data_IF_874706773819
#
_entry.id   IF_874706773819
#
_cell.length_a   1.000
_cell.length_b   1.000
_cell.length_c   1.000
_cell.angle_alpha   90.00
_cell.angle_beta   90.00
_cell.angle_gamma   90.00
#
_symmetry.space_group_name_H-M   'P 1'
#
loop_
_entity.id
_entity.type
_entity.pdbx_description
1 polymer ?
#
# COMPACT_ATOMS: atom_id res chain seq x y z
N UNK A 1 -31.40 0.98 -4.54
CA UNK A 1 -30.58 -0.82 -4.40
C UNK A 1 -29.48 -0.60 -4.46
N UNK A 2 -28.91 0.15 -3.67
CA UNK A 2 -26.90 -0.04 -3.44
C UNK A 2 -26.09 -1.03 -3.85
N UNK A 3 -25.07 -0.64 -4.94
CA UNK A 3 -24.47 -2.20 -4.82
C UNK A 3 -23.67 -2.98 -4.19
N UNK A 4 -23.41 -2.16 -2.83
CA UNK A 4 -22.77 -2.95 -1.91
C UNK A 4 -23.38 -3.71 -1.07
N UNK A 5 -24.59 -3.71 -1.09
CA UNK A 5 -25.42 -4.89 -0.44
C UNK A 5 -25.17 -6.13 -0.54
N UNK A 6 -24.71 -6.70 -1.94
CA UNK A 6 -24.78 -7.78 -2.67
C UNK A 6 -23.72 -8.70 -2.75
N UNK A 7 -22.16 -7.42 -1.86
CA UNK A 7 -21.05 -8.71 -1.82
C UNK A 7 -20.58 -8.64 -0.48
N UNK A 8 -21.73 -8.28 0.83
CA UNK A 8 -21.19 -8.06 1.76
C UNK A 8 -21.98 -10.00 2.05
N UNK A 9 -23.05 -10.25 1.38
CA UNK A 9 -24.00 -11.55 1.78
C UNK A 9 -23.33 -13.14 1.12
N UNK A 10 -22.04 -12.85 0.36
CA UNK A 10 -21.40 -13.60 -0.01
C UNK A 10 -20.18 -14.25 0.62
N UNK A 11 -19.72 -13.66 1.58
CA UNK A 11 -18.78 -13.04 2.58
C UNK A 11 -18.93 -13.72 3.76
N UNK A 12 -20.03 -14.16 4.54
CA UNK A 12 -20.58 -14.77 5.68
C UNK A 12 -20.55 -13.10 6.78
N UNK A 13 -19.99 -13.65 7.93
CA UNK A 13 -20.57 -12.50 8.98
C UNK A 13 -19.02 -12.30 9.35
N UNK A 14 -19.32 -10.55 9.35
CA UNK A 14 -17.97 -9.99 9.61
C UNK A 14 -17.21 -9.84 10.81
N UNK A 15 -16.25 -10.00 11.34
CA UNK A 15 -16.11 -10.60 12.43
C UNK A 15 -15.16 -8.57 12.81
N UNK A 16 -14.66 -8.41 11.80
CA UNK A 16 -13.71 -6.83 11.93
C UNK A 16 -13.72 -6.48 10.42
N UNK A 17 -13.87 -5.16 10.64
CA UNK A 17 -13.75 -4.39 9.19
C UNK A 17 -12.95 -2.79 10.17
N UNK A 18 -11.98 -2.50 9.27
CA UNK A 18 -11.43 -1.23 9.19
C UNK A 18 -10.93 -0.64 7.28
N UNK A 19 -10.43 0.55 7.68
CA UNK A 19 -10.04 1.23 6.89
C UNK A 19 -8.12 1.61 6.68
N UNK A 20 -8.01 1.40 5.89
CA UNK A 20 -5.88 1.76 6.14
C UNK A 20 -5.39 2.11 4.69
N UNK A 21 -4.59 3.44 4.28
CA UNK A 21 -4.19 3.54 3.63
C UNK A 21 -3.17 2.07 2.70
N UNK A 22 -3.24 1.89 1.60
CA UNK A 22 -2.67 1.04 0.57
C UNK A 22 -1.34 0.59 0.82
N UNK A 23 -0.58 1.78 1.20
CA UNK A 23 0.80 2.15 1.10
C UNK A 23 1.07 2.65 2.65
N UNK A 24 2.16 2.70 3.72
CA UNK A 24 2.40 3.77 4.82
C UNK A 24 3.14 4.86 3.73
N UNK A 25 1.75 5.69 3.93
CA UNK A 25 2.57 7.16 3.35
C UNK A 25 3.43 7.40 4.17
N UNK A 26 4.53 7.42 3.76
CA UNK A 26 5.91 8.35 4.14
C UNK A 26 5.62 9.76 3.63
N UNK A 27 5.19 10.74 4.11
CA UNK A 27 4.86 11.95 3.82
C UNK A 27 6.05 12.37 3.43
N UNK A 28 6.26 12.83 1.93
CA UNK A 28 7.23 12.97 1.09
C UNK A 28 7.23 14.36 1.72
N UNK A 29 8.90 14.49 2.44
CA UNK A 29 9.35 15.63 3.20
C UNK A 29 9.62 16.81 2.12
N UNK A 30 9.45 18.30 3.12
CA UNK A 30 9.59 18.96 2.20
C UNK A 30 10.94 19.65 1.36
N UNK A 31 12.14 18.67 1.87
CA UNK A 31 13.24 18.40 0.86
C UNK A 31 12.93 17.81 -0.44
N UNK A 32 11.66 16.47 -0.74
CA UNK A 32 12.05 16.20 -1.88
C UNK A 32 11.14 16.95 -2.97
N UNK A 33 10.46 18.17 -2.60
CA UNK A 33 9.22 19.36 -3.19
C UNK A 33 10.56 20.16 -3.88
N UNK A 34 11.46 20.36 -3.01
CA UNK A 34 12.71 21.44 -3.32
C UNK A 34 13.48 20.86 -4.10
N UNK A 35 13.92 19.78 -3.88
CA UNK A 35 15.01 18.76 -4.96
C UNK A 35 14.45 18.88 -6.45
N UNK A 36 13.24 18.30 -6.91
CA UNK A 36 12.48 18.42 -7.58
C UNK A 36 12.39 19.98 -8.21
N UNK A 37 11.88 20.56 -7.37
CA UNK A 37 11.60 22.05 -7.80
C UNK A 37 13.14 22.83 -8.61
N UNK A 38 14.38 22.42 -7.59
CA UNK A 38 15.39 22.44 -8.51
C UNK A 38 16.08 22.17 -9.68
N UNK A 39 15.80 21.31 -9.75
CA UNK A 39 15.72 20.55 -10.59
C UNK A 39 15.01 20.64 -12.28
N UNK A 40 13.76 20.99 -11.66
CA UNK A 40 12.98 21.87 -12.97
C UNK A 40 13.39 23.41 -13.51
N UNK A 41 13.96 24.00 -12.32
CA UNK A 41 14.79 25.44 -12.65
C UNK A 41 16.10 25.23 -13.22
N UNK A 42 16.86 24.21 -13.43
CA UNK A 42 18.07 23.92 -13.67
C UNK A 42 17.71 23.58 -15.34
N UNK A 43 16.93 22.60 -15.60
CA UNK A 43 16.61 22.52 -17.12
C UNK A 43 15.60 22.98 -17.22
N UNK A 44 15.11 23.58 -17.13
CA UNK A 44 13.93 25.29 -17.67
C UNK A 44 15.87 25.72 -17.74
N UNK A 45 16.22 26.35 -17.45
CA UNK A 45 17.29 27.28 -17.92
C UNK A 45 18.60 26.72 -18.77
N UNK A 46 18.54 25.62 -18.98
CA UNK A 46 19.17 25.11 -20.12
C UNK A 46 18.05 24.93 -21.41
N UNK A 47 16.80 25.01 -21.32
CA UNK A 47 15.79 25.11 -22.41
C UNK A 47 16.36 26.27 -22.44
N UNK A 48 15.92 27.47 -22.12
CA UNK A 48 16.14 28.61 -22.24
C UNK A 48 17.67 29.09 -23.16
N UNK A 49 18.92 28.31 -22.46
CA UNK A 49 19.44 28.38 -23.09
C UNK A 49 20.27 28.12 -24.63
N UNK A 50 19.52 27.03 -24.82
CA UNK A 50 19.78 25.90 -26.10
C UNK A 50 18.41 26.47 -27.20
N UNK A 51 17.72 27.70 -26.84
CA UNK A 51 16.76 28.28 -27.60
C UNK A 51 15.26 27.35 -27.56
N UNK A 52 15.33 26.20 -27.26
CA UNK A 52 14.47 24.94 -27.36
C UNK A 52 12.89 24.68 -26.79
N UNK A 53 12.01 25.59 -27.54
CA UNK A 53 11.29 26.17 -26.68
C UNK A 53 9.97 24.41 -26.45
N UNK A 54 10.91 23.40 -27.35
CA UNK A 54 9.94 22.09 -26.93
C UNK A 54 10.22 21.39 -26.19
N UNK A 55 11.73 21.48 -25.90
CA UNK A 55 12.22 20.96 -24.57
C UNK A 55 11.63 21.47 -22.91
N UNK A 56 11.32 23.09 -23.19
CA UNK A 56 11.00 23.71 -21.90
C UNK A 56 9.37 23.40 -21.72
N UNK A 57 8.96 23.14 -22.78
CA UNK A 57 7.23 22.53 -22.47
C UNK A 57 7.56 20.89 -21.81
N UNK A 58 8.22 20.40 -22.63
CA UNK A 58 8.07 19.16 -21.96
C UNK A 58 8.79 19.18 -20.14
N UNK A 59 9.76 19.61 -20.43
CA UNK A 59 10.10 19.78 -18.72
C UNK A 59 9.02 19.91 -17.98
N UNK A 60 8.39 21.46 -17.91
CA UNK A 60 7.08 21.76 -17.41
C UNK A 60 5.94 20.67 -17.51
N UNK A 61 5.48 19.73 -18.55
CA UNK A 61 4.60 18.27 -18.53
C UNK A 61 4.83 17.40 -17.41
N UNK A 62 6.49 16.80 -17.64
CA UNK A 62 6.94 16.43 -17.00
C UNK A 62 6.96 16.30 -15.29
N UNK A 63 7.67 17.77 -15.17
CA UNK A 63 7.29 18.00 -14.01
C UNK A 63 6.11 18.32 -13.11
N UNK A 64 4.93 19.08 -13.94
CA UNK A 64 3.38 18.86 -13.45
C UNK A 64 3.25 17.48 -13.07
N UNK A 65 3.15 16.33 -14.22
CA UNK A 65 3.36 15.30 -13.89
C UNK A 65 3.80 14.44 -12.20
N UNK A 66 4.88 15.19 -12.08
CA UNK A 66 5.76 14.68 -11.00
C UNK A 66 5.04 14.66 -9.74
N UNK A 67 4.51 16.33 -9.79
CA UNK A 67 4.04 16.91 -8.64
C UNK A 67 2.77 16.51 -8.40
N UNK A 68 1.61 15.87 -9.81
CA UNK A 68 0.52 15.81 -9.77
C UNK A 68 0.71 14.33 -9.07
N UNK A 69 1.34 13.51 -9.12
CA UNK A 69 1.38 12.21 -8.70
C UNK A 69 1.85 12.29 -7.49
N UNK A 70 2.69 12.91 -6.84
CA UNK A 70 3.15 13.11 -5.58
C UNK A 70 2.21 13.61 -4.67
N UNK A 71 1.29 14.41 -5.00
CA UNK A 71 0.29 15.12 -4.26
C UNK A 71 -1.30 13.93 -4.56
N UNK A 72 -0.98 13.24 -4.94
CA UNK A 72 -2.08 12.24 -5.03
C UNK A 72 -2.05 11.49 -3.52
N UNK A 73 -3.03 11.49 -2.66
CA UNK A 73 -3.18 10.97 -1.23
C UNK A 73 -2.95 9.28 -1.62
N UNK A 74 -2.72 8.51 -1.19
CA UNK A 74 -2.88 6.87 -1.12
C UNK A 74 -4.17 6.43 -0.96
N UNK A 75 -4.77 5.88 -2.26
CA UNK A 75 -6.50 4.90 -1.76
C UNK A 75 -6.38 4.75 -0.32
N UNK A 76 -7.32 4.70 0.25
CA UNK A 76 -7.87 3.77 1.37
C UNK A 76 -8.68 2.73 0.82
N UNK A 77 -8.23 1.56 1.46
CA UNK A 77 -8.93 0.13 1.06
C UNK A 77 -9.60 -0.11 2.30
N UNK A 78 -10.76 -0.54 2.04
CA UNK A 78 -11.50 -1.24 2.90
C UNK A 78 -10.78 -2.85 3.44
N UNK A 79 -10.44 -3.02 4.73
CA UNK A 79 -10.82 -4.54 4.70
C UNK A 79 -11.58 -5.08 5.68
N UNK A 80 -11.81 -6.13 5.68
CA UNK A 80 -12.67 -7.05 6.58
C UNK A 80 -12.45 -8.22 6.72
N UNK A 81 -12.21 -8.85 8.23
CA UNK A 81 -11.77 -10.00 8.30
C UNK A 81 -13.47 -10.62 8.71
N UNK A 82 -14.09 -11.88 7.27
CA UNK A 82 -15.05 -12.91 8.42
C UNK A 82 -14.49 -14.16 8.31
N UNK A 83 -15.76 -15.12 8.33
CA UNK A 83 -15.70 -16.29 8.73
C UNK A 83 -15.32 -17.26 7.75
N UNK A 84 -15.74 -16.30 6.64
CA UNK A 84 -14.93 -17.37 4.90
C UNK A 84 -13.90 -16.67 4.40
N UNK A 85 -13.03 -15.26 5.31
CA UNK A 85 -11.97 -15.18 4.72
C UNK A 85 -11.58 -13.81 4.95
N UNK A 86 -10.56 -13.17 4.02
CA UNK A 86 -10.18 -12.01 4.00
C UNK A 86 -10.80 -11.41 3.14
N UNK A 87 -11.69 -10.18 3.29
CA UNK A 87 -12.53 -9.06 2.28
C UNK A 87 -11.11 -7.84 2.22
N UNK A 88 -10.85 -7.69 0.48
CA UNK A 88 -10.07 -7.11 0.88
C UNK A 88 -10.82 -5.71 -0.33
N UNK A 89 -11.51 -4.76 -0.20
CA UNK A 89 -12.59 -3.35 -1.12
C UNK A 89 -13.57 -4.32 -1.15
N UNK A 90 -13.29 -5.05 -2.35
CA UNK A 90 -14.23 -6.06 -3.06
C UNK A 90 -13.99 -7.82 -3.23
N UNK A 91 -13.08 -7.98 -3.07
CA UNK A 91 -12.42 -9.31 -3.36
C UNK A 91 -12.28 -10.13 -1.89
N UNK A 92 -12.71 -11.06 -1.92
CA UNK A 92 -12.50 -12.27 -0.95
C UNK A 92 -11.56 -13.46 -1.25
N UNK A 93 -10.82 -13.20 -0.38
CA UNK A 93 -9.61 -14.08 -0.07
C UNK A 93 -9.58 -15.29 0.97
N UNK A 94 -10.41 -16.69 -0.08
CA UNK A 94 -10.89 -17.21 1.58
C UNK A 94 -9.73 -18.31 2.13
N UNK A 95 -9.70 -18.40 3.17
CA UNK A 95 -9.03 -19.18 4.33
C UNK A 95 -8.13 -20.37 3.85
N UNK A 96 -8.90 -20.86 3.08
CA UNK A 96 -8.20 -21.86 2.40
C UNK A 96 -7.50 -22.05 1.36
N UNK A 97 -7.33 -20.65 0.70
CA UNK A 97 -6.16 -20.28 -0.06
C UNK A 97 -5.43 -19.70 0.52
N UNK A 98 -5.05 -18.95 1.36
CA UNK A 98 -3.97 -18.90 3.06
C UNK A 98 -3.18 -20.01 3.19
N UNK A 99 -2.17 -19.47 3.79
CA UNK A 99 -1.25 -20.86 4.43
C UNK A 99 -0.27 -20.37 5.53
N UNK A 100 -0.31 -19.00 5.82
CA UNK A 100 0.00 -18.82 7.31
C UNK A 100 0.00 -17.22 7.49
N UNK A 101 0.01 -16.43 8.73
CA UNK A 101 -0.30 -15.07 8.75
C UNK A 101 0.95 -14.66 9.66
N UNK A 102 0.98 -13.51 9.31
CA UNK A 102 2.35 -12.64 10.61
C UNK A 102 2.11 -11.33 10.45
N UNK A 103 2.39 -10.44 11.58
CA UNK A 103 1.84 -9.37 12.39
C UNK A 103 3.34 -8.90 11.97
N UNK A 104 3.69 -7.65 11.54
CA UNK A 104 4.77 -6.50 11.66
C UNK A 104 4.20 -5.92 12.40
N UNK A 105 4.50 -5.61 13.79
CA UNK A 105 4.22 -5.15 14.40
C UNK A 105 5.88 -4.06 15.56
N UNK A 106 6.02 -3.17 14.27
CA UNK A 106 7.16 -2.63 15.00
C UNK A 106 6.85 -0.92 14.58
N UNK A 107 5.94 -0.09 15.71
CA UNK A 107 6.07 1.30 15.75
C UNK A 107 7.06 2.12 15.84
N UNK A 108 7.40 2.83 14.68
CA UNK A 108 6.18 3.67 14.27
C UNK A 108 6.29 3.54 12.72
N UNK A 109 7.45 2.53 12.39
CA UNK A 109 7.26 2.04 10.59
C UNK A 109 6.49 0.97 10.02
N UNK A 110 6.07 0.00 10.86
CA UNK A 110 5.33 -1.38 10.26
C UNK A 110 4.64 -1.74 11.34
N UNK A 111 2.92 -1.90 10.91
CA UNK A 111 1.95 -1.62 11.39
C UNK A 111 1.18 -2.56 9.95
N UNK A 112 1.84 -3.78 9.47
CA UNK A 112 1.25 -4.78 8.82
C UNK A 112 0.51 -6.23 9.10
N UNK A 113 -0.30 -6.80 8.52
CA UNK A 113 -0.69 -8.37 8.59
C UNK A 113 0.09 -8.30 6.99
N UNK A 114 1.06 -10.24 7.06
CA UNK A 114 1.24 -10.48 5.99
C UNK A 114 0.53 -11.69 6.02
N UNK A 115 -0.04 -11.86 5.04
CA UNK A 115 -0.87 -13.06 4.74
C UNK A 115 0.09 -14.13 3.87
N UNK A 116 0.60 -15.07 3.68
CA UNK A 116 1.12 -15.66 2.74
C UNK A 116 -0.07 -16.78 2.10
N UNK A 117 -0.31 -16.82 0.77
CA UNK A 117 -1.52 -17.08 -0.04
C UNK A 117 -0.21 -18.51 -0.88
N UNK A 118 -1.63 -19.24 -0.87
CA UNK A 118 -0.90 -20.41 -1.55
C UNK A 118 -0.68 -20.48 -3.12
N UNK A 119 -1.61 -19.12 -3.59
CA UNK A 119 -1.15 -19.45 -4.90
C UNK A 119 0.24 -19.09 -5.43
N UNK A 120 0.90 -19.29 -6.56
CA UNK A 120 2.31 -19.95 -6.83
C UNK A 120 2.63 -17.99 -7.34
N UNK A 121 1.85 -17.01 -7.81
CA UNK A 121 1.86 -15.80 -8.14
C UNK A 121 1.73 -14.74 -7.71
N UNK A 122 1.36 -14.94 -6.37
CA UNK A 122 0.81 -14.07 -4.99
C UNK A 122 0.78 -14.43 -3.84
N UNK A 123 2.79 -14.62 -3.58
CA UNK A 123 3.07 -15.08 -2.13
C UNK A 123 2.51 -14.85 -1.11
N UNK A 124 2.65 -13.70 -1.40
CA UNK A 124 2.46 -12.36 0.17
C UNK A 124 1.15 -11.32 0.08
N UNK A 125 0.38 -11.18 0.78
CA UNK A 125 -0.83 -10.28 0.25
C UNK A 125 -0.20 -9.26 2.10
N UNK A 126 0.28 -8.17 1.93
CA UNK A 126 0.22 -7.17 2.51
C UNK A 126 -1.20 -6.52 3.24
N UNK A 127 -1.90 -6.36 4.42
CA UNK A 127 -2.93 -5.61 5.02
C UNK A 127 -2.26 -4.89 5.89
N UNK A 128 -2.55 -3.42 5.40
CA UNK A 128 -2.07 -2.45 6.49
C UNK A 128 -2.94 -2.39 7.98
N UNK A 129 -2.91 -2.43 8.95
CA UNK A 129 -3.49 -2.46 10.23
C UNK A 129 -3.97 -1.05 10.34
N UNK A 130 -3.28 -0.06 10.11
CA UNK A 130 -4.27 1.26 9.87
C UNK A 130 -4.53 1.88 11.48
N UNK A 131 -5.77 1.47 11.99
CA UNK A 131 -6.68 2.26 13.09
C UNK A 131 -6.82 0.78 13.76
N UNK A 132 -7.04 -0.54 12.96
CA UNK A 132 -7.23 -1.22 13.81
C UNK A 132 -6.56 -1.58 14.83
N UNK A 133 -7.06 -2.81 15.65
CA UNK A 133 -6.93 -2.71 17.13
C UNK A 133 -6.00 -4.23 16.93
N UNK A 134 -4.64 -4.87 16.72
CA UNK A 134 -3.94 -5.45 16.36
C UNK A 134 -3.89 -7.30 17.25
N UNK A 135 -4.39 -6.62 18.57
CA UNK A 135 -4.54 -7.65 19.43
C UNK A 135 -5.88 -8.58 18.79
N UNK A 136 -6.80 -7.88 18.62
CA UNK A 136 -8.18 -8.36 17.81
C UNK A 136 -8.27 -8.68 16.64
N UNK A 137 -7.18 -8.35 15.82
CA UNK A 137 -6.90 -9.10 14.24
C UNK A 137 -5.92 -10.16 14.56
N UNK A 138 -4.92 -10.44 15.46
CA UNK A 138 -4.71 -11.61 15.49
C UNK A 138 -5.47 -12.38 16.45
N UNK A 139 -6.15 -12.62 17.56
CA UNK A 139 -6.55 -12.96 17.78
C UNK A 139 -8.42 -13.68 17.08
N UNK A 140 -8.20 -13.09 15.78
CA UNK A 140 -9.08 -13.61 15.25
C UNK A 140 -8.38 -14.32 14.13
N UNK A 141 -7.33 -14.35 13.38
CA UNK A 141 -6.51 -14.67 12.35
C UNK A 141 -5.73 -16.35 12.90
N UNK A 142 -5.55 -16.36 14.10
CA UNK A 142 -5.22 -17.53 14.77
C UNK A 142 -6.44 -18.48 14.96
N UNK A 143 -7.21 -17.81 15.04
CA UNK A 143 -8.96 -18.94 14.52
C UNK A 143 -8.64 -19.79 13.52
N UNK A 144 -8.27 -19.21 12.15
CA UNK A 144 -8.07 -19.47 11.26
C UNK A 144 -7.06 -19.82 10.07
N UNK A 145 -6.17 -19.42 10.79
CA UNK A 145 -4.65 -19.55 10.27
C UNK A 145 -3.59 -19.75 11.38
N UNK A 146 -2.62 -20.56 10.52
CA UNK A 146 -1.10 -20.76 11.59
C UNK A 146 -0.18 -19.04 11.50
N UNK A 147 -0.09 -19.08 12.45
CA UNK A 147 0.88 -17.61 13.11
C UNK A 147 2.13 -18.57 12.64
N UNK A 148 3.45 -17.97 11.01
CA UNK A 148 4.32 -18.53 11.11
C UNK A 148 5.12 -17.13 10.81
N UNK A 149 6.77 -17.19 11.48
CA UNK A 149 7.41 -15.88 11.41
C UNK A 149 7.61 -16.19 9.92
N UNK A 150 6.99 -14.89 8.80
CA UNK A 150 7.58 -14.80 7.62
C UNK A 150 9.04 -13.94 7.40
N UNK A 151 9.90 -14.40 6.44
CA UNK A 151 11.27 -13.21 6.79
C UNK A 151 10.38 -12.39 5.75
N UNK A 152 10.80 -11.40 5.75
CA UNK A 152 10.33 -9.93 4.98
C UNK A 152 11.16 -10.64 3.31
N UNK A 153 10.87 -10.72 2.33
CA UNK A 153 11.48 -11.50 1.09
C UNK A 153 12.35 -10.39 0.79
N UNK A 154 13.68 -11.29 0.58
CA UNK A 154 15.01 -10.21 0.21
C UNK A 154 14.92 -9.17 -0.93
N UNK A 155 14.10 -8.83 -1.56
CA UNK A 155 13.74 -7.69 -2.09
C UNK A 155 13.32 -6.70 -1.83
N UNK A 156 12.67 -6.88 -0.22
CA UNK A 156 12.06 -5.61 0.26
C UNK A 156 13.54 -4.89 1.08
N UNK A 157 14.11 -5.84 1.44
CA UNK A 157 15.77 -5.63 2.02
C UNK A 157 16.46 -4.09 0.99
N UNK A 158 16.30 -4.56 -0.41
CA UNK A 158 16.66 -3.54 -1.49
C UNK A 158 16.35 -2.28 -1.97
N UNK A 159 14.55 -2.74 -1.45
CA UNK A 159 14.05 -1.26 -1.78
C UNK A 159 14.64 -0.04 -0.37
N UNK A 160 14.97 -1.04 0.87
CA UNK A 160 15.32 0.24 1.72
C UNK A 160 16.91 0.55 1.37
N UNK A 161 17.48 0.01 0.74
CA UNK A 161 18.82 0.14 0.29
C UNK A 161 19.15 1.32 -0.89
N UNK A 162 18.12 1.61 -1.13
CA UNK A 162 17.75 2.41 -2.91
C UNK A 162 17.17 3.63 -1.93
N UNK A 163 16.27 3.69 -1.12
CA UNK A 163 16.28 5.03 -0.49
C UNK A 163 17.89 5.86 -0.01
N UNK A 164 18.64 6.58 -1.39
CA UNK A 164 19.25 7.52 -1.59
C UNK A 164 18.72 8.56 -2.21
#
# INVERSE_FOLDING_TARGET
MDPNEKNGAEAGKTLLMWEAHEYFHHEKGTDWYWWTGLAAVVLLGLAIYQGSFLFGVLVLIGWFTIVLYAVRPPRTLKFALTERGVLIEKTLYPWQNLRSFWIFYNPPLHRDISLESKKAFIPYIKIPLGGADPIKARDILKKFLPEVEQEESLIDNLSHLARF
#
